data_IF_510484423938
#
_entry.id   IF_510484423938
#
_cell.length_a   1.000
_cell.length_b   1.000
_cell.length_c   1.000
_cell.angle_alpha   90.00
_cell.angle_beta   90.00
_cell.angle_gamma   90.00
#
_symmetry.space_group_name_H-M   'P 1'
#
loop_
_entity.id
_entity.type
_entity.pdbx_description
1 polymer ?
#
# COMPACT_ATOMS: atom_id res chain seq x y z
N UNK A 1 36.41 -72.14 36.38
CA UNK A 1 35.96 -70.84 36.71
C UNK A 1 35.21 -70.28 35.61
N UNK A 2 34.16 -70.20 35.06
CA UNK A 2 33.87 -69.18 33.91
C UNK A 2 32.98 -68.45 34.53
N UNK A 3 33.29 -66.69 35.00
CA UNK A 3 32.21 -65.67 35.38
C UNK A 3 31.51 -65.44 34.05
N UNK A 4 29.71 -65.91 34.09
CA UNK A 4 29.23 -65.00 33.91
C UNK A 4 28.69 -63.98 34.52
N UNK A 5 29.16 -62.51 33.46
CA UNK A 5 28.75 -61.38 33.60
C UNK A 5 27.44 -60.83 32.49
N UNK A 6 26.44 -61.18 33.35
CA UNK A 6 24.81 -60.29 33.22
C UNK A 6 25.09 -59.06 33.17
N UNK A 7 25.04 -58.63 31.36
CA UNK A 7 24.74 -57.08 30.87
C UNK A 7 23.38 -56.71 31.62
N UNK A 8 23.16 -56.62 32.49
CA UNK A 8 21.39 -56.03 32.75
C UNK A 8 20.88 -54.95 31.74
N UNK A 9 19.84 -55.10 30.88
CA UNK A 9 19.46 -54.42 29.85
C UNK A 9 18.72 -53.81 30.72
N UNK A 10 19.01 -52.14 30.27
CA UNK A 10 17.81 -51.27 31.01
C UNK A 10 16.98 -50.61 29.88
N UNK A 11 16.01 -51.04 30.47
CA UNK A 11 14.69 -51.16 30.07
C UNK A 11 14.43 -49.39 29.99
N UNK A 12 14.89 -48.75 28.93
CA UNK A 12 14.13 -47.57 28.18
C UNK A 12 12.93 -47.45 28.43
N UNK A 13 11.47 -46.86 29.48
CA UNK A 13 10.57 -46.26 29.86
C UNK A 13 10.41 -45.52 28.34
N UNK A 14 10.16 -45.93 27.08
CA UNK A 14 8.86 -45.36 26.85
C UNK A 14 7.76 -44.77 26.98
N UNK A 15 7.50 -43.62 27.20
CA UNK A 15 6.44 -42.69 27.89
C UNK A 15 5.81 -42.65 26.60
N UNK A 16 4.86 -43.67 25.85
CA UNK A 16 4.10 -42.96 24.58
C UNK A 16 3.27 -41.69 24.78
N UNK A 17 3.33 -40.52 24.32
CA UNK A 17 2.06 -39.52 24.41
C UNK A 17 0.66 -40.16 24.83
N UNK A 18 -0.14 -39.27 25.49
CA UNK A 18 -1.87 -39.64 25.96
C UNK A 18 -2.21 -39.17 25.18
N UNK A 19 -3.91 -39.78 24.35
CA UNK A 19 -4.39 -39.34 23.45
C UNK A 19 -5.08 -38.02 24.47
N UNK A 20 -4.59 -37.30 25.11
CA UNK A 20 -5.84 -35.84 25.71
C UNK A 20 -4.28 -35.30 25.67
N UNK A 21 -3.53 -35.53 25.62
CA UNK A 21 -1.87 -34.65 25.05
C UNK A 21 -1.98 -34.36 23.84
N UNK A 22 -2.12 -35.27 22.52
CA UNK A 22 -2.31 -34.71 21.22
C UNK A 22 -3.97 -34.30 21.02
N UNK A 23 -4.58 -34.38 21.68
CA UNK A 23 -6.07 -33.78 21.54
C UNK A 23 -5.80 -32.40 21.60
N UNK A 24 -5.29 -32.02 22.96
CA UNK A 24 -4.65 -30.56 23.57
C UNK A 24 -4.07 -29.95 22.46
N UNK A 25 -3.37 -30.43 22.06
CA UNK A 25 -2.01 -29.39 20.87
C UNK A 25 -3.24 -29.65 19.49
N UNK A 26 -3.86 -30.58 19.36
CA UNK A 26 -4.73 -30.21 17.59
C UNK A 26 -5.19 -29.19 18.02
N UNK A 27 -5.59 -29.24 19.60
CA UNK A 27 -7.13 -27.93 19.99
C UNK A 27 -6.26 -26.63 19.54
N UNK A 28 -5.17 -26.63 20.40
CA UNK A 28 -4.30 -24.98 20.30
C UNK A 28 -3.55 -24.89 18.98
N UNK A 29 -3.37 -25.63 18.02
CA UNK A 29 -2.73 -25.73 16.62
C UNK A 29 -4.02 -25.21 15.71
N UNK A 30 -5.43 -25.58 16.01
CA UNK A 30 -6.95 -25.31 15.63
C UNK A 30 -6.75 -23.61 16.01
N UNK A 31 -6.67 -23.35 17.02
CA UNK A 31 -7.13 -22.10 17.24
C UNK A 31 -5.82 -20.63 16.69
N UNK A 32 -4.79 -21.46 16.49
CA UNK A 32 -3.40 -20.52 16.26
C UNK A 32 -3.86 -20.25 14.60
N UNK A 33 -4.54 -21.61 13.96
CA UNK A 33 -4.38 -21.31 12.46
C UNK A 33 -5.67 -20.09 12.14
N UNK A 34 -6.69 -20.62 13.08
CA UNK A 34 -7.93 -19.84 12.62
C UNK A 34 -7.22 -18.01 13.33
N UNK A 35 -6.82 -17.83 14.34
CA UNK A 35 -6.41 -16.42 14.78
C UNK A 35 -5.46 -15.82 13.22
N UNK A 36 -4.35 -16.69 12.91
CA UNK A 36 -3.35 -15.90 11.83
C UNK A 36 -4.22 -16.09 10.67
N UNK A 37 -5.51 -16.32 9.94
CA UNK A 37 -5.65 -16.34 8.98
C UNK A 37 -7.17 -15.20 9.18
N UNK A 38 -6.95 -14.59 10.32
CA UNK A 38 -8.25 -13.37 10.25
C UNK A 38 -7.30 -11.91 10.82
N UNK A 39 -5.59 -12.42 11.02
CA UNK A 39 -5.17 -10.83 11.04
C UNK A 39 -4.91 -10.09 9.77
N UNK A 40 -4.74 -11.15 8.32
CA UNK A 40 -4.45 -10.43 6.77
C UNK A 40 -5.13 -9.08 7.10
N UNK A 41 -6.31 -9.69 6.79
CA UNK A 41 -7.59 -8.21 6.94
C UNK A 41 -7.23 -7.57 7.67
N UNK A 42 -7.07 -7.38 8.90
CA UNK A 42 -6.91 -6.27 9.52
C UNK A 42 -5.66 -5.74 9.33
N UNK A 43 -4.38 -6.27 8.81
CA UNK A 43 -3.38 -5.53 8.23
C UNK A 43 -3.97 -4.73 7.34
N UNK A 44 -4.66 -4.87 6.24
CA UNK A 44 -5.17 -4.83 5.22
C UNK A 44 -5.65 -3.59 5.35
N UNK A 45 -6.55 -3.50 6.04
CA UNK A 45 -7.32 -2.59 7.07
C UNK A 45 -6.56 -1.23 7.44
N UNK A 46 -5.51 -1.53 7.99
CA UNK A 46 -4.72 -0.51 8.65
C UNK A 46 -3.57 0.04 7.86
N UNK A 47 -3.26 -0.65 6.65
CA UNK A 47 -2.51 -0.40 5.82
C UNK A 47 -3.13 0.89 4.75
N UNK A 48 -4.87 0.37 4.48
CA UNK A 48 -5.34 1.69 3.95
C UNK A 48 -5.89 2.79 4.54
N UNK A 49 -6.22 2.77 5.60
CA UNK A 49 -6.13 3.98 6.78
C UNK A 49 -4.20 4.96 6.69
N UNK A 50 -3.67 4.08 6.97
CA UNK A 50 -2.24 4.63 6.83
C UNK A 50 -2.24 5.34 5.17
N UNK A 51 -2.44 4.82 4.66
CA UNK A 51 -2.29 5.55 2.85
C UNK A 51 -3.47 6.44 2.38
N UNK A 52 -4.75 6.25 3.29
CA UNK A 52 -5.40 7.46 3.29
C UNK A 52 -5.10 9.06 4.25
N UNK A 53 -4.17 8.99 5.31
CA UNK A 53 -3.52 9.48 5.57
C UNK A 53 -2.91 10.17 5.30
N UNK A 54 -1.99 9.46 4.60
CA UNK A 54 -0.49 9.91 3.85
C UNK A 54 -1.03 10.94 2.67
N UNK A 55 -1.87 10.47 1.97
CA UNK A 55 -2.72 11.15 0.65
C UNK A 55 -3.43 12.84 1.38
N UNK A 56 -3.72 12.55 2.36
CA UNK A 56 -3.98 14.12 3.23
C UNK A 56 -2.67 14.61 3.43
N UNK A 57 -1.17 13.86 4.57
CA UNK A 57 -0.69 14.38 5.00
C UNK A 57 -0.05 15.11 3.65
N UNK A 58 0.14 14.42 2.42
CA UNK A 58 1.22 14.75 1.30
C UNK A 58 0.71 16.12 0.76
N UNK A 59 -0.79 15.92 1.14
CA UNK A 59 -1.35 17.19 -0.16
C UNK A 59 -1.15 18.61 0.75
N UNK A 60 -1.76 18.31 1.98
CA UNK A 60 -1.40 19.28 2.86
C UNK A 60 0.26 19.84 2.93
N UNK A 61 1.41 19.08 2.61
CA UNK A 61 2.75 19.21 2.94
C UNK A 61 2.86 20.04 1.33
N UNK A 62 2.58 19.81 0.71
CA UNK A 62 2.77 20.46 -1.23
C UNK A 62 1.94 22.18 -0.92
N UNK A 63 0.82 22.07 -0.23
CA UNK A 63 0.06 23.17 0.16
C UNK A 63 1.28 24.28 0.86
N UNK A 64 1.74 23.60 2.32
CA UNK A 64 2.51 24.57 2.65
C UNK A 64 4.02 24.42 2.43
N UNK A 65 4.44 23.76 1.67
CA UNK A 65 5.35 23.94 1.03
C UNK A 65 5.58 24.95 -0.62
N UNK A 66 4.48 24.74 -1.12
CA UNK A 66 4.01 26.32 -2.08
C UNK A 66 3.75 27.48 -1.35
N UNK A 67 3.36 27.68 -0.09
CA UNK A 67 3.08 28.86 0.65
C UNK A 67 4.14 29.64 1.04
N UNK A 68 4.98 28.50 1.86
CA UNK A 68 6.17 29.14 2.12
C UNK A 68 7.59 29.91 0.76
N UNK A 69 7.62 28.58 -0.64
CA UNK A 69 8.26 28.86 -1.35
C UNK A 69 7.91 29.36 -2.50
N UNK A 70 6.56 29.67 -2.50
CA UNK A 70 5.98 30.51 -3.54
C UNK A 70 6.02 29.51 -5.39
N UNK A 71 6.88 28.25 -5.07
CA UNK A 71 6.86 27.27 -6.20
C UNK A 71 6.85 25.64 -5.62
N UNK A 72 6.34 25.00 -6.29
CA UNK A 72 5.61 23.89 -6.14
C UNK A 72 7.55 22.82 -6.00
N UNK A 73 7.18 21.91 -5.07
CA UNK A 73 8.48 21.11 -4.85
C UNK A 73 9.02 19.86 -5.88
N UNK A 74 10.20 20.11 -6.07
CA UNK A 74 10.75 19.64 -7.31
C UNK A 74 10.30 20.65 -8.69
N UNK A 75 10.07 21.87 -8.37
CA UNK A 75 10.04 22.71 -9.64
C UNK A 75 11.70 23.33 -9.75
N UNK A 76 12.61 23.50 -8.95
CA UNK A 76 13.37 24.43 -9.04
C UNK A 76 14.39 24.04 -10.36
N UNK A 77 14.50 23.43 -11.13
CA UNK A 77 14.89 23.09 -12.27
C UNK A 77 14.12 22.80 -13.65
N UNK A 78 13.44 23.84 -13.80
CA UNK A 78 12.67 23.48 -15.25
C UNK A 78 12.32 22.36 -15.54
N UNK A 79 12.30 21.20 -15.04
CA UNK A 79 12.01 20.04 -15.23
C UNK A 79 10.51 19.09 -14.80
N UNK A 80 9.77 19.00 -15.51
CA UNK A 80 8.61 18.34 -15.35
C UNK A 80 8.61 17.53 -14.74
N UNK A 81 9.78 16.66 -14.13
CA UNK A 81 10.02 15.24 -14.02
C UNK A 81 10.56 15.55 -12.19
N UNK A 82 9.70 15.93 -11.29
CA UNK A 82 9.88 16.18 -10.16
C UNK A 82 11.03 14.89 -9.16
N UNK A 83 12.48 14.39 -9.39
CA UNK A 83 13.24 13.77 -8.99
C UNK A 83 13.07 13.97 -7.46
N UNK A 84 12.82 14.88 -6.95
CA UNK A 84 13.70 15.69 -5.39
C UNK A 84 12.74 16.33 -5.06
N UNK A 85 11.43 16.20 -5.39
CA UNK A 85 10.41 16.32 -5.02
C UNK A 85 10.18 16.19 -3.54
N UNK A 86 10.54 14.66 -2.92
CA UNK A 86 10.48 14.31 -1.24
C UNK A 86 11.54 14.84 -0.75
N UNK A 87 12.56 15.11 -1.03
CA UNK A 87 13.73 15.82 -0.04
C UNK A 87 13.34 17.32 -0.01
N UNK A 88 12.78 18.22 -0.99
CA UNK A 88 12.32 19.61 -0.43
C UNK A 88 11.34 19.79 0.41
N UNK A 89 10.97 18.65 0.92
CA UNK A 89 9.51 18.29 1.84
C UNK A 89 10.20 17.81 2.79
N UNK A 90 11.04 17.06 3.04
CA UNK A 90 11.98 17.03 3.62
C UNK A 90 12.77 18.02 4.65
N UNK A 91 13.44 18.57 3.84
CA UNK A 91 14.82 19.81 4.28
C UNK A 91 13.59 20.71 4.54
N UNK A 92 12.37 21.26 4.30
CA UNK A 92 11.60 22.36 4.94
C UNK A 92 10.84 21.66 6.34
N UNK A 93 10.84 20.03 6.69
CA UNK A 93 10.63 19.38 7.78
C UNK A 93 9.23 19.09 7.87
N UNK A 94 8.34 19.30 6.73
CA UNK A 94 7.31 18.90 6.18
C UNK A 94 6.58 17.52 6.31
N UNK A 95 7.87 16.84 5.97
CA UNK A 95 7.53 15.11 6.00
C UNK A 95 8.95 15.17 7.13
N UNK A 96 8.81 13.68 7.53
CA UNK A 96 9.62 12.93 8.41
C UNK A 96 11.10 12.25 7.57
N UNK A 97 10.92 12.03 6.29
CA UNK A 97 11.65 11.06 5.61
C UNK A 97 11.44 11.04 4.01
N UNK A 98 12.37 10.96 3.02
CA UNK A 98 11.79 10.45 1.56
C UNK A 98 11.20 9.41 1.50
N UNK A 99 11.51 8.50 2.10
CA UNK A 99 11.17 6.93 2.39
C UNK A 99 9.37 7.27 2.86
N UNK A 100 9.01 7.90 3.61
CA UNK A 100 7.99 8.13 4.17
C UNK A 100 7.29 9.06 3.08
N UNK A 101 7.69 9.86 2.20
CA UNK A 101 6.66 10.78 1.39
C UNK A 101 6.99 9.66 0.00
N UNK A 102 7.23 9.07 -0.48
CA UNK A 102 7.90 8.07 -1.86
C UNK A 102 7.65 6.38 -1.74
N UNK A 103 7.10 6.19 -0.91
CA UNK A 103 6.95 5.19 -0.47
C UNK A 103 5.06 4.72 0.41
N UNK A 104 4.00 4.20 -0.12
CA UNK A 104 3.19 3.97 0.33
C UNK A 104 3.14 2.51 1.63
N UNK A 105 1.84 2.38 2.12
CA UNK A 105 1.74 1.08 2.88
C UNK A 105 1.68 -0.27 2.49
N UNK A 106 1.34 -0.25 1.57
CA UNK A 106 0.90 -1.43 0.76
C UNK A 106 2.86 -1.99 -0.40
N UNK A 107 3.40 -0.94 0.11
CA UNK A 107 4.79 -1.10 -0.72
C UNK A 107 5.13 -0.89 -2.08
N UNK A 108 3.81 0.04 -2.62
CA UNK A 108 4.33 0.67 -3.73
C UNK A 108 4.63 2.04 -3.85
N UNK A 109 5.04 2.62 -5.01
CA UNK A 109 5.88 4.04 -4.81
C UNK A 109 5.03 5.19 -4.99
N UNK A 110 5.22 6.36 -4.22
CA UNK A 110 4.37 7.42 -4.72
C UNK A 110 5.38 8.56 -5.59
N UNK A 111 4.71 8.69 -6.21
CA UNK A 111 5.47 9.82 -7.41
C UNK A 111 4.48 11.18 -7.29
N UNK A 112 5.43 12.28 -7.29
CA UNK A 112 4.68 13.49 -7.66
C UNK A 112 4.91 14.57 -8.65
N UNK A 113 3.80 14.68 -9.43
CA UNK A 113 4.21 14.92 -11.06
C UNK A 113 3.78 16.29 -11.09
N UNK A 114 4.41 17.14 -11.76
CA UNK A 114 3.86 18.59 -12.09
C UNK A 114 4.02 19.00 -13.33
N UNK A 115 3.16 19.96 -14.11
CA UNK A 115 2.49 20.01 -15.44
C UNK A 115 2.66 18.70 -16.33
N UNK A 116 1.92 17.87 -16.22
CA UNK A 116 1.70 16.54 -16.64
C UNK A 116 1.02 17.08 -17.98
N UNK A 117 0.81 16.89 -19.52
CA UNK A 117 0.26 17.06 -20.38
C UNK A 117 -0.40 15.51 -20.46
N UNK A 118 -1.53 15.47 -21.35
CA UNK A 118 -2.86 14.06 -21.62
C UNK A 118 -2.06 12.95 -21.48
N UNK A 119 -0.71 12.84 -21.83
CA UNK A 119 -0.21 11.32 -22.47
C UNK A 119 0.66 10.23 -21.18
N UNK A 120 0.38 11.08 -19.95
CA UNK A 120 0.82 10.20 -18.57
C UNK A 120 -0.27 10.51 -17.56
N UNK A 121 -1.20 10.90 -17.52
CA UNK A 121 -2.19 10.81 -16.65
C UNK A 121 -3.86 10.07 -16.86
N UNK A 122 -4.51 10.12 -15.73
CA UNK A 122 -6.08 9.97 -16.56
C UNK A 122 -6.70 11.45 -16.89
N UNK A 123 -6.54 12.30 -16.68
CA UNK A 123 -7.24 13.43 -16.54
C UNK A 123 -7.19 14.55 -17.73
N UNK A 124 -8.02 13.52 -18.50
CA UNK A 124 -8.45 14.09 -20.26
C UNK A 124 -8.97 15.53 -20.21
N UNK A 125 -9.53 16.23 -19.25
CA UNK A 125 -10.55 17.35 -19.10
C UNK A 125 -9.76 18.69 -19.68
N UNK A 126 -10.31 19.43 -20.00
CA UNK A 126 -9.62 20.25 -20.69
C UNK A 126 -9.23 21.43 -19.33
N UNK A 127 -9.22 21.35 -18.31
CA UNK A 127 -9.08 21.64 -17.12
C UNK A 127 -7.82 21.01 -16.15
N UNK A 128 -7.51 19.79 -17.35
CA UNK A 128 -6.20 18.93 -16.62
C UNK A 128 -4.26 19.41 -17.32
N UNK A 129 -4.67 20.04 -18.78
CA UNK A 129 -3.35 21.04 -18.80
C UNK A 129 -2.73 21.74 -17.77
N UNK A 130 -1.42 21.11 -17.47
CA UNK A 130 -0.66 21.08 -16.62
C UNK A 130 -0.71 21.26 -14.96
N UNK A 131 -2.17 19.46 -14.84
CA UNK A 131 -2.30 19.44 -13.08
C UNK A 131 -1.12 19.10 -12.97
N UNK A 132 -0.89 19.30 -11.55
CA UNK A 132 -0.24 18.57 -10.48
C UNK A 132 -0.91 17.08 -9.78
N UNK A 133 -0.29 15.83 -9.85
CA UNK A 133 -0.88 14.86 -9.39
C UNK A 133 0.39 14.06 -8.47
N UNK A 134 -0.22 14.05 -7.41
CA UNK A 134 0.91 12.54 -6.90
C UNK A 134 0.21 10.45 -7.78
N UNK A 135 1.00 10.06 -8.07
CA UNK A 135 0.75 8.70 -8.76
C UNK A 135 1.27 7.69 -7.20
N UNK A 136 0.08 6.71 -7.13
CA UNK A 136 0.39 5.70 -6.62
C UNK A 136 0.13 4.45 -7.19
N UNK A 137 1.38 3.38 -7.64
CA UNK A 137 1.57 2.19 -7.72
C UNK A 137 1.02 1.19 -6.98
N UNK A 138 0.95 -0.08 -7.57
CA UNK A 138 0.99 -1.02 -6.72
C UNK A 138 -0.37 -1.42 -5.60
N UNK A 139 -1.58 -0.81 -5.36
CA UNK A 139 -2.53 0.06 -4.99
C UNK A 139 -3.63 -1.28 -4.67
N UNK A 140 -3.89 -2.32 -3.94
CA UNK A 140 -5.25 -3.44 -4.31
C UNK A 140 -6.26 -2.31 -4.54
N UNK A 141 -6.76 -3.25 -5.91
CA UNK A 141 -7.92 -2.03 -6.30
C UNK A 141 -9.11 -2.03 -5.44
N UNK A 142 -9.30 -3.19 -4.39
CA UNK A 142 -10.22 -3.28 -3.30
C UNK A 142 -9.90 -2.02 -2.28
N UNK A 143 -8.98 -1.13 -2.18
CA UNK A 143 -8.70 -0.21 -1.24
C UNK A 143 -8.55 0.86 -2.10
N UNK A 144 -8.42 0.66 -3.45
CA UNK A 144 -8.54 1.86 -4.25
C UNK A 144 -9.78 2.74 -4.67
N UNK A 145 -11.32 1.49 -4.50
CA UNK A 145 -12.42 1.86 -4.17
C UNK A 145 -12.75 2.44 -3.00
N UNK A 146 -12.11 2.23 -1.81
CA UNK A 146 -12.61 2.90 -0.33
C UNK A 146 -12.02 4.22 -0.32
N UNK A 147 -10.54 4.41 -1.02
CA UNK A 147 -10.21 6.25 -0.91
C UNK A 147 -11.01 6.55 -1.99
N UNK A 148 -11.22 6.78 -3.53
CA UNK A 148 -11.93 7.22 -3.82
C UNK A 148 -13.49 7.42 -3.23
N UNK A 149 -14.58 6.47 -2.71
CA UNK A 149 -15.40 6.56 -1.97
C UNK A 149 -15.55 7.22 -1.02
N UNK A 150 -14.08 7.75 0.02
CA UNK A 150 -14.00 8.48 1.37
C UNK A 150 -13.38 10.24 0.98
N UNK A 151 -12.55 10.09 -0.12
CA UNK A 151 -11.85 11.39 -0.41
C UNK A 151 -12.26 11.90 -1.41
N UNK A 152 -13.13 11.42 -2.37
CA UNK A 152 -13.54 11.74 -3.88
C UNK A 152 -15.46 11.69 -3.71
N UNK A 153 -15.82 11.60 -5.14
CA UNK A 153 -17.36 11.45 -5.42
C UNK A 153 -17.70 10.10 -5.87
N UNK A 154 -16.76 8.87 -5.68
CA UNK A 154 -16.84 7.68 -6.08
C UNK A 154 -16.81 7.11 -6.93
N UNK A 155 -16.02 8.13 -7.73
CA UNK A 155 -16.54 7.51 -9.32
C UNK A 155 -14.72 7.42 -9.90
N UNK A 156 -14.48 6.06 -10.73
CA UNK A 156 -12.91 5.96 -10.24
C UNK A 156 -12.36 6.93 -12.03
N UNK A 157 -13.08 7.29 -12.86
CA UNK A 157 -13.16 8.04 -13.88
C UNK A 157 -13.02 9.94 -14.09
N UNK A 158 -13.60 10.11 -12.80
CA UNK A 158 -13.97 11.51 -12.45
C UNK A 158 -13.32 12.07 -11.36
N UNK A 159 -13.68 12.89 -11.20
CA UNK A 159 -13.63 13.95 -10.01
C UNK A 159 -11.79 14.52 -9.73
N UNK A 160 -11.70 14.03 -8.47
CA UNK A 160 -9.91 14.27 -8.33
C UNK A 160 -8.90 13.72 -8.12
N UNK A 161 -9.80 12.16 -7.99
CA UNK A 161 -8.86 10.58 -7.69
C UNK A 161 -9.73 9.70 -8.88
N UNK A 162 -8.49 9.78 -9.56
CA UNK A 162 -8.87 9.16 -10.82
C UNK A 162 -7.86 7.26 -11.07
N UNK A 163 -8.09 6.17 -11.20
CA UNK A 163 -7.44 5.04 -10.87
C UNK A 163 -7.44 4.56 -12.72
N UNK A 164 -6.48 4.12 -12.99
CA UNK A 164 -5.70 3.33 -14.38
C UNK A 164 -5.43 1.84 -13.69
N UNK A 165 -4.43 0.94 -14.77
CA UNK A 165 -4.51 -0.42 -14.58
C UNK A 165 -2.85 -0.30 -13.97
N UNK A 166 -2.23 -1.18 -13.90
CA UNK A 166 -0.80 -0.82 -13.44
C UNK A 166 -0.01 -1.25 -14.51
N UNK A 167 -0.36 -1.64 -15.47
CA UNK A 167 0.43 -2.04 -16.73
C UNK A 167 0.88 -0.97 -17.94
N UNK A 168 0.45 0.44 -17.45
CA UNK A 168 0.86 1.59 -18.07
C UNK A 168 -0.61 2.04 -18.75
N UNK A 169 -1.42 1.29 -18.62
CA UNK A 169 -2.97 2.17 -19.28
C UNK A 169 -3.18 3.66 -18.76
N UNK A 170 -3.36 4.72 -19.42
CA UNK A 170 -2.77 6.25 -19.16
C UNK A 170 -4.20 6.50 -19.00
N UNK A 171 -5.42 6.39 -19.69
CA UNK A 171 -6.77 6.08 -19.17
C UNK A 171 -7.34 5.80 -18.23
N UNK A 172 -8.38 6.65 -17.53
CA UNK A 172 -8.99 6.08 -16.47
C UNK A 172 -9.93 4.48 -16.73
N UNK A 173 -9.70 4.01 -15.54
CA UNK A 173 -10.89 2.98 -15.39
C UNK A 173 -12.52 2.66 -15.00
N UNK A 174 -12.85 2.46 -15.89
CA UNK A 174 -14.50 3.17 -15.11
C UNK A 174 -14.92 1.86 -14.23
N UNK A 175 -15.99 2.00 -13.57
CA UNK A 175 -16.54 1.85 -12.27
C UNK A 175 -16.55 0.04 -12.80
N UNK A 176 -16.70 -0.78 -13.74
CA UNK A 176 -16.74 -1.53 -13.93
C UNK A 176 -15.58 -2.27 -14.01
N UNK A 177 -14.54 -1.75 -14.38
CA UNK A 177 -13.38 -2.15 -14.81
C UNK A 177 -12.56 -2.52 -13.11
N UNK A 178 -12.79 -1.35 -12.48
CA UNK A 178 -12.65 -1.54 -11.26
C UNK A 178 -13.15 -2.36 -10.35
N UNK A 179 -14.67 -2.40 -10.64
CA UNK A 179 -15.36 -4.28 -9.81
C UNK A 179 -14.32 -5.38 -10.42
N UNK A 180 -14.07 -5.31 -11.65
CA UNK A 180 -13.17 -6.56 -12.01
C UNK A 180 -12.20 -6.86 -11.51
N UNK A 181 -11.43 -5.67 -11.25
CA UNK A 181 -9.98 -5.44 -10.70
C UNK A 181 -10.11 -6.08 -9.45
N UNK A 182 -10.97 -5.69 -8.51
CA UNK A 182 -11.64 -6.29 -7.23
C UNK A 182 -11.85 -7.41 -7.20
N UNK A 183 -12.60 -8.53 -8.06
CA UNK A 183 -12.69 -9.54 -8.30
C UNK A 183 -12.01 -10.42 -8.49
N UNK A 184 -10.72 -9.94 -9.27
CA UNK A 184 -9.62 -10.70 -10.01
C UNK A 184 -8.28 -10.21 -8.86
N UNK A 185 -8.55 -9.81 -7.75
CA UNK A 185 -7.74 -9.15 -6.66
C UNK A 185 -6.39 -8.39 -7.54
N UNK A 186 -6.15 -7.78 -8.51
CA UNK A 186 -5.44 -6.93 -9.19
C UNK A 186 -5.28 -5.72 -8.25
N UNK A 187 -3.45 -5.48 -8.64
CA UNK A 187 -2.86 -4.04 -8.10
C UNK A 187 -3.49 -2.97 -9.28
N UNK A 188 -3.58 -1.55 -8.81
CA UNK A 188 -4.23 -0.65 -9.56
C UNK A 188 -2.75 0.56 -9.60
N UNK A 189 -2.80 1.34 -10.49
CA UNK A 189 -1.72 2.81 -10.42
C UNK A 189 -3.37 3.90 -9.90
N UNK A 190 -3.60 4.75 -8.40
CA UNK A 190 -4.15 5.36 -8.57
C UNK A 190 -3.65 7.19 -8.39
N UNK A 191 -4.16 8.26 -9.24
CA UNK A 191 -3.77 9.59 -9.39
C UNK A 191 -4.36 10.42 -8.24
N UNK A 192 -3.81 11.54 -7.81
CA UNK A 192 -4.90 12.81 -6.85
C UNK A 192 -4.18 13.84 -7.39
N UNK A 193 -5.08 14.34 -8.06
CA UNK A 193 -5.48 15.77 -8.07
C UNK A 193 -5.02 16.75 -7.29
N UNK A 194 -4.06 17.86 -7.07
CA UNK A 194 -3.29 18.61 -6.28
C UNK A 194 -4.45 19.79 -6.14
#
# INVERSE_FOLDING_TARGET
MVNHLEVGMRKKNESGFTLLEIALVILVAGLLIGAVLNSRGIQEAASSLRLQKQVEELKVAVDLYFDRMGVLPGSNEGNSSSSEWDEDLVNEQLVTSTRRANTHAFGGEVDFRINQTNTQQPFTDSSAENATVFRYTDVPAKWAKTLIDSLDDGTPDEGNIRVTENSGGQNAITSTDLNNAIGSSEKIRFFVRQ
#
